data_IF_441389501319
#
_entry.id   IF_441389501319
#
_cell.length_a   1.000
_cell.length_b   1.000
_cell.length_c   1.000
_cell.angle_alpha   90.00
_cell.angle_beta   90.00
_cell.angle_gamma   90.00
#
_symmetry.space_group_name_H-M   'P 1'
#
loop_
_entity.id
_entity.type
_entity.pdbx_description
1 polymer ?
#
# COMPACT_ATOMS: atom_id res chain seq x y z
N UNK A 1 -19.08 -15.25 4.04
CA UNK A 1 -19.04 -13.92 3.46
C UNK A 1 -18.40 -14.23 2.01
N UNK A 2 -19.03 -13.11 1.53
CA UNK A 2 -17.57 -12.69 -0.54
C UNK A 2 -17.15 -11.94 -0.07
N UNK A 3 -16.28 -11.51 -1.11
CA UNK A 3 -15.08 -11.15 -1.06
C UNK A 3 -15.41 -9.60 -0.93
N UNK A 4 -16.45 -9.14 -1.91
CA UNK A 4 -16.46 -7.60 -1.28
C UNK A 4 -16.84 -7.17 0.31
N UNK A 5 -17.36 -8.48 0.80
CA UNK A 5 -18.07 -8.21 2.20
C UNK A 5 -16.80 -7.84 2.96
N UNK A 6 -15.89 -9.58 2.60
CA UNK A 6 -14.59 -9.18 3.69
C UNK A 6 -13.58 -8.20 3.14
N UNK A 7 -13.70 -7.74 1.99
CA UNK A 7 -13.41 -6.18 2.01
C UNK A 7 -12.97 -5.22 2.58
N UNK A 8 -14.74 -4.69 3.13
CA UNK A 8 -15.07 -3.72 3.69
C UNK A 8 -14.92 -4.65 5.43
N UNK A 9 -14.70 -5.29 5.68
CA UNK A 9 -14.68 -5.62 7.25
C UNK A 9 -13.42 -5.85 7.51
N UNK A 10 -12.23 -5.87 6.41
CA UNK A 10 -10.74 -6.04 6.89
C UNK A 10 -10.21 -5.03 6.32
N UNK A 11 -10.74 -3.55 5.64
CA UNK A 11 -10.27 -2.66 4.98
C UNK A 11 -9.39 -3.02 4.35
N UNK A 12 -9.27 -3.74 3.29
CA UNK A 12 -8.17 -4.23 2.46
C UNK A 12 -9.10 -4.11 0.97
N UNK A 13 -8.46 -3.60 -0.11
CA UNK A 13 -9.25 -4.12 -1.74
C UNK A 13 -9.22 -5.28 -1.86
N UNK A 14 -10.64 -6.00 -2.43
CA UNK A 14 -10.45 -7.13 -2.88
C UNK A 14 -9.70 -7.70 -3.95
N UNK A 15 -8.80 -6.86 -4.75
CA UNK A 15 -7.66 -7.58 -5.12
C UNK A 15 -6.47 -7.92 -4.06
N UNK A 16 -6.45 -6.87 -3.04
CA UNK A 16 -5.34 -7.77 -2.32
C UNK A 16 -5.74 -8.92 -1.30
N UNK A 17 -6.56 -8.61 -1.25
CA UNK A 17 -7.42 -10.26 -1.00
C UNK A 17 -7.03 -11.65 -2.10
N UNK A 18 -7.53 -11.30 -3.01
CA UNK A 18 -6.90 -11.88 -4.62
C UNK A 18 -5.30 -12.27 -4.14
N UNK A 19 -4.75 -10.83 -3.92
CA UNK A 19 -3.11 -11.17 -4.01
C UNK A 19 -2.41 -12.46 -2.67
N UNK A 20 -2.79 -11.99 -1.52
CA UNK A 20 -2.61 -12.79 -0.69
C UNK A 20 -3.08 -14.31 -0.96
N UNK A 21 -4.27 -14.63 -1.47
CA UNK A 21 -4.54 -15.83 -2.00
C UNK A 21 -3.37 -16.38 -2.92
N UNK A 22 -3.59 -15.73 -4.11
CA UNK A 22 -2.17 -16.35 -5.04
C UNK A 22 -0.85 -16.81 -4.49
N UNK A 23 -0.57 -15.81 -3.04
CA UNK A 23 0.42 -15.92 -2.76
C UNK A 23 0.60 -17.61 -2.05
N UNK A 24 -0.42 -17.73 -1.85
CA UNK A 24 -0.68 -18.78 -0.55
C UNK A 24 -0.91 -18.35 0.99
N UNK A 25 -0.89 -16.79 1.31
CA UNK A 25 -0.85 -16.37 2.63
C UNK A 25 -2.44 -16.62 3.10
N UNK A 26 -3.19 -16.90 2.61
CA UNK A 26 -4.81 -17.03 3.04
C UNK A 26 -5.15 -17.94 1.99
N UNK A 27 -5.48 -19.06 2.62
CA UNK A 27 -6.21 -20.08 1.92
C UNK A 27 -8.06 -20.10 1.95
N UNK A 28 -9.16 -19.44 1.07
CA UNK A 28 -10.59 -19.63 1.09
C UNK A 28 -11.11 -20.72 1.71
N UNK A 29 -11.86 -20.65 2.56
CA UNK A 29 -12.74 -21.84 3.63
C UNK A 29 -13.30 -22.74 2.55
N UNK A 30 -13.68 -21.92 1.35
CA UNK A 30 -14.99 -22.84 0.72
C UNK A 30 -14.91 -21.79 -0.36
N UNK A 31 -15.47 -22.80 -1.36
CA UNK A 31 -16.46 -22.35 -2.39
C UNK A 31 -17.89 -22.67 -2.15
N UNK A 32 -18.42 -21.78 -2.57
CA UNK A 32 -19.94 -22.46 -2.89
C UNK A 32 -19.99 -23.04 -3.90
N UNK A 33 -21.03 -23.80 -4.17
CA UNK A 33 -22.01 -24.84 -4.81
C UNK A 33 -21.79 -24.70 -6.71
N UNK A 34 -22.08 -22.98 -6.55
CA UNK A 34 -21.89 -22.18 -7.78
C UNK A 34 -20.83 -21.35 -7.81
N UNK A 35 -19.71 -21.84 -7.07
CA UNK A 35 -18.49 -21.53 -7.48
C UNK A 35 -17.75 -20.24 -7.21
N UNK A 36 -18.49 -19.47 -5.94
CA UNK A 36 -18.40 -18.45 -5.56
C UNK A 36 -17.08 -18.14 -3.97
N UNK A 37 -16.25 -17.44 -4.05
CA UNK A 37 -15.33 -17.88 -2.94
C UNK A 37 -15.98 -17.11 -1.58
N UNK A 38 -16.44 -18.42 -0.36
CA UNK A 38 -16.34 -17.76 0.77
C UNK A 38 -15.69 -17.33 1.66
N UNK A 39 -15.46 -16.66 2.81
CA UNK A 39 -15.03 -16.61 3.57
C UNK A 39 -15.51 -16.34 5.28
N UNK A 40 -14.86 -17.29 5.86
CA UNK A 40 -15.52 -17.35 7.07
C UNK A 40 -14.87 -16.30 8.17
N UNK A 41 -15.21 -16.06 9.82
CA UNK A 41 -14.13 -15.23 10.61
C UNK A 41 -13.35 -15.51 10.51
N UNK A 42 -12.70 -17.06 10.60
CA UNK A 42 -11.09 -17.37 10.89
C UNK A 42 -10.27 -16.61 9.78
N UNK A 43 -10.62 -16.30 8.42
CA UNK A 43 -10.41 -15.97 7.17
C UNK A 43 -10.31 -14.41 7.13
N UNK A 44 -10.90 -13.22 8.12
CA UNK A 44 -11.02 -12.35 8.33
C UNK A 44 -10.13 -11.77 9.41
N UNK A 45 -9.96 -13.06 10.08
CA UNK A 45 -9.02 -12.67 11.96
C UNK A 45 -7.66 -13.18 11.09
N UNK A 46 -6.82 -13.90 10.01
CA UNK A 46 -5.63 -14.35 8.99
C UNK A 46 -5.93 -12.94 8.31
N UNK A 47 -6.58 -12.44 7.63
CA UNK A 47 -6.56 -10.95 7.04
C UNK A 47 -6.44 -9.68 7.67
N UNK A 48 -7.12 -9.50 8.93
CA UNK A 48 -6.79 -8.41 9.92
C UNK A 48 -5.39 -8.60 10.45
N UNK A 49 -4.80 -9.94 10.74
CA UNK A 49 -3.24 -10.03 11.12
C UNK A 49 -2.77 -9.54 9.79
N UNK A 50 -2.23 -10.09 8.80
CA UNK A 50 -1.64 -9.52 7.51
C UNK A 50 -1.48 -8.31 7.50
N UNK A 51 -2.42 -7.32 7.42
CA UNK A 51 -3.09 -6.31 7.53
C UNK A 51 -2.14 -5.40 8.60
N UNK A 52 -2.01 -5.99 9.50
CA UNK A 52 -1.43 -4.97 10.69
C UNK A 52 -0.10 -5.39 10.85
N UNK A 53 0.49 -6.66 10.08
CA UNK A 53 1.68 -7.13 9.89
C UNK A 53 2.29 -6.34 8.88
N UNK A 54 2.01 -5.90 7.62
CA UNK A 54 2.74 -5.33 6.79
C UNK A 54 2.25 -4.04 7.17
N UNK A 55 1.40 -3.09 7.53
CA UNK A 55 1.80 -1.91 8.08
C UNK A 55 2.37 -1.35 9.19
N UNK A 56 2.91 -2.84 9.83
CA UNK A 56 4.26 -2.24 10.85
C UNK A 56 5.84 -2.14 9.68
N UNK A 57 5.48 -2.53 8.67
CA UNK A 57 6.68 -2.71 7.64
C UNK A 57 7.00 -3.93 7.28
N UNK A 58 6.44 -4.94 7.95
CA UNK A 58 7.34 -7.09 8.13
C UNK A 58 6.94 -7.09 6.27
N UNK A 59 8.21 -7.93 6.17
CA UNK A 59 8.45 -8.27 4.79
C UNK A 59 7.12 -9.25 4.66
N UNK A 60 6.64 -9.60 3.36
CA UNK A 60 5.61 -10.69 3.06
C UNK A 60 6.46 -12.24 3.68
N UNK A 61 7.86 -12.35 3.53
CA UNK A 61 8.00 -13.73 4.31
C UNK A 61 8.14 -13.56 5.63
N UNK A 62 8.01 -12.76 6.57
CA UNK A 62 8.44 -12.18 8.15
C UNK A 62 6.83 -12.53 8.45
N UNK A 63 5.56 -12.05 7.35
CA UNK A 63 4.30 -12.43 7.80
C UNK A 63 3.81 -13.56 7.62
N UNK A 64 4.65 -14.56 6.67
CA UNK A 64 4.05 -15.99 6.44
C UNK A 64 4.80 -16.47 7.74
N UNK A 65 6.19 -16.37 7.79
CA UNK A 65 6.62 -17.35 9.44
C UNK A 65 6.12 -16.87 10.49
N UNK A 66 5.68 -15.61 10.62
CA UNK A 66 4.58 -15.24 11.78
C UNK A 66 3.25 -15.58 11.70
N UNK A 67 2.45 -15.81 10.86
CA UNK A 67 0.92 -16.53 10.37
C UNK A 67 0.87 -18.34 10.78
N UNK A 68 2.48 -18.58 9.97
CA UNK A 68 2.30 -20.32 10.58
C UNK A 68 3.02 -20.13 11.83
N UNK A 69 3.55 -19.65 13.02
CA UNK A 69 3.84 -19.35 14.52
C UNK A 69 2.22 -19.50 14.79
N UNK A 70 1.93 -18.06 14.12
CA UNK A 70 0.30 -17.74 14.59
C UNK A 70 -0.56 -18.90 15.23
N UNK A 71 -0.53 -19.78 13.68
CA UNK A 71 -1.59 -21.00 14.01
C UNK A 71 -1.16 -22.15 14.98
N UNK A 72 -0.03 -22.72 15.75
CA UNK A 72 0.78 -23.21 16.25
C UNK A 72 0.74 -22.57 17.39
N UNK A 73 -0.65 -23.24 18.73
CA UNK A 73 -1.16 -22.79 19.51
C UNK A 73 -0.04 -23.46 20.83
N UNK A 74 0.72 -24.39 20.57
CA UNK A 74 2.00 -25.21 21.70
C UNK A 74 3.15 -24.23 21.66
N UNK A 75 3.46 -23.64 20.90
CA UNK A 75 4.77 -22.77 20.18
C UNK A 75 5.73 -22.35 21.68
N UNK A 76 6.80 -21.92 22.00
CA UNK A 76 7.47 -21.23 22.72
C UNK A 76 7.45 -19.69 21.99
N UNK A 77 7.17 -18.64 22.89
CA UNK A 77 6.99 -17.42 22.15
C UNK A 77 8.38 -16.70 21.81
N UNK A 78 9.32 -17.62 22.00
CA UNK A 78 10.82 -16.66 21.63
C UNK A 78 10.62 -16.46 20.39
N UNK A 79 10.48 -17.83 19.63
CA UNK A 79 10.66 -17.03 17.94
C UNK A 79 10.30 -15.99 16.98
N UNK A 80 8.68 -15.44 17.92
CA UNK A 80 7.96 -14.88 17.72
C UNK A 80 8.34 -13.20 18.34
N UNK A 81 9.23 -13.18 19.06
CA UNK A 81 9.78 -12.12 20.05
C UNK A 81 11.73 -11.75 18.99
N UNK A 82 11.87 -12.93 18.68
CA UNK A 82 13.21 -12.76 17.48
C UNK A 82 12.92 -12.40 16.94
N UNK A 83 11.73 -12.11 15.31
CA UNK A 83 11.18 -11.84 14.51
C UNK A 83 11.01 -10.56 14.61
N UNK A 84 9.98 -10.49 15.64
CA UNK A 84 10.09 -8.50 16.14
C UNK A 84 11.42 -7.92 16.10
N UNK A 85 12.22 -8.72 17.35
CA UNK A 85 13.35 -7.84 17.64
C UNK A 85 13.96 -7.37 16.63
N UNK A 86 14.35 -8.27 15.46
CA UNK A 86 15.11 -8.20 14.71
C UNK A 86 14.76 -6.56 13.30
N UNK A 87 13.40 -6.88 13.03
CA UNK A 87 12.61 -5.78 12.90
C UNK A 87 12.82 -4.54 13.10
N UNK A 88 12.49 -4.17 14.51
CA UNK A 88 13.16 -3.50 15.47
C UNK A 88 14.40 -2.79 15.14
N UNK A 89 15.53 -3.75 15.11
CA UNK A 89 16.69 -3.38 15.19
C UNK A 89 17.12 -2.57 13.62
N UNK A 90 16.35 -3.10 12.54
CA UNK A 90 16.02 -2.91 11.04
C UNK A 90 15.38 -1.48 11.16
N UNK A 91 14.65 -1.31 11.82
CA UNK A 91 13.71 0.05 11.58
C UNK A 91 14.82 1.07 12.06
N UNK A 92 15.32 1.05 13.64
CA UNK A 92 16.05 2.08 14.02
C UNK A 92 17.48 2.39 13.26
N UNK A 93 17.85 1.17 12.36
CA UNK A 93 18.99 1.16 11.50
C UNK A 93 19.12 2.31 10.52
N UNK A 94 17.20 2.23 9.81
CA UNK A 94 16.96 3.58 9.20
C UNK A 94 16.30 4.54 9.63
N UNK A 95 15.71 4.89 10.97
CA UNK A 95 15.67 5.89 11.75
C UNK A 95 16.74 6.63 11.28
N UNK A 96 18.10 5.77 12.06
CA UNK A 96 19.33 6.57 12.28
C UNK A 96 20.03 7.02 10.66
N UNK A 97 19.41 6.15 10.20
CA UNK A 97 20.25 6.71 8.42
C UNK A 97 19.37 7.90 7.56
N UNK A 98 18.16 8.47 8.05
CA UNK A 98 16.86 9.10 8.00
C UNK A 98 17.35 10.25 8.60
N UNK A 99 17.61 10.16 10.14
CA UNK A 99 17.96 10.78 10.82
C UNK A 99 19.87 12.19 10.39
N UNK A 100 20.59 11.16 10.09
CA UNK A 100 21.55 11.94 9.41
C UNK A 100 21.44 12.45 7.84
N UNK A 101 20.19 11.82 6.99
CA UNK A 101 20.65 12.89 5.96
C UNK A 101 19.54 13.91 6.45
N UNK A 102 18.32 13.55 6.81
CA UNK A 102 17.68 15.30 7.88
C UNK A 102 18.44 16.12 8.35
N UNK A 103 19.44 15.83 9.21
CA UNK A 103 20.35 16.93 9.69
C UNK A 103 21.04 17.41 9.48
N UNK A 104 22.04 16.62 7.88
CA UNK A 104 22.47 17.29 6.79
C UNK A 104 21.66 18.41 6.37
N UNK A 105 20.24 18.24 5.56
CA UNK A 105 19.67 18.65 5.08
C UNK A 105 19.79 20.03 5.56
N UNK A 106 18.82 19.80 6.99
CA UNK A 106 19.01 20.67 7.67
C UNK A 106 20.15 22.13 8.21
N UNK A 107 21.01 21.22 8.31
CA UNK A 107 22.07 22.53 8.34
C UNK A 107 22.44 22.96 7.21
N UNK A 108 22.44 22.45 5.66
CA UNK A 108 22.54 23.51 4.62
C UNK A 108 21.62 24.21 4.52
N UNK A 109 20.49 24.17 4.93
CA UNK A 109 18.83 24.91 4.80
C UNK A 109 19.46 26.12 5.92
N UNK A 110 19.98 25.67 7.16
CA UNK A 110 20.33 26.77 7.93
C UNK A 110 21.47 27.98 7.37
N UNK A 111 21.99 27.60 6.70
CA UNK A 111 23.31 28.52 6.58
C UNK A 111 22.80 29.16 4.98
N UNK A 112 21.83 29.08 4.98
CA UNK A 112 20.89 29.86 3.15
C UNK A 112 20.17 31.16 3.72
N UNK A 113 20.49 32.06 3.46
CA UNK A 113 19.12 33.08 3.71
C UNK A 113 18.11 33.30 2.98
N UNK A 114 17.52 32.09 2.16
CA UNK A 114 16.16 32.19 1.37
C UNK A 114 15.60 33.25 0.85
N UNK A 115 16.65 34.38 0.30
CA UNK A 115 16.50 35.54 -0.42
C UNK A 115 16.56 35.30 -2.32
N UNK A 116 16.53 36.46 -2.52
CA UNK A 116 16.58 36.28 -4.24
C UNK A 116 17.95 36.41 -4.60
N UNK A 117 18.89 35.67 -4.00
CA UNK A 117 20.15 36.20 -4.37
C UNK A 117 20.38 34.61 -4.92
N UNK A 118 21.21 34.48 -6.36
CA UNK A 118 21.90 33.68 -6.83
C UNK A 118 23.03 32.71 -5.76
N UNK A 119 23.48 33.07 -4.89
CA UNK A 119 24.47 32.47 -4.29
C UNK A 119 23.69 31.61 -3.48
N UNK A 120 23.20 30.05 -3.39
CA UNK A 120 22.63 29.57 -2.44
C UNK A 120 23.98 28.14 -1.88
N UNK A 121 24.35 28.08 -1.21
CA UNK A 121 24.56 27.19 0.04
C UNK A 121 24.29 26.13 -0.32
N UNK A 122 23.13 25.48 0.30
CA UNK A 122 22.43 24.35 -0.17
C UNK A 122 23.04 23.44 -1.61
N UNK A 123 23.10 24.86 -2.81
CA UNK A 123 23.01 24.09 -3.94
C UNK A 123 24.97 23.60 -3.74
N UNK A 124 25.21 24.60 -3.44
CA UNK A 124 27.29 24.08 -2.78
C UNK A 124 27.56 22.94 -2.39
N UNK A 125 27.11 23.11 -0.85
CA UNK A 125 26.70 22.04 0.14
C UNK A 125 26.57 20.31 -1.01
N UNK A 126 25.38 20.82 -1.38
CA UNK A 126 24.90 19.52 -1.99
C UNK A 126 25.94 18.82 -3.27
N UNK A 127 26.57 19.60 -3.80
CA UNK A 127 27.39 19.43 -5.06
C UNK A 127 28.88 18.98 -4.27
N UNK A 128 29.00 19.60 -2.94
CA UNK A 128 30.24 18.65 -2.50
C UNK A 128 30.30 17.01 -1.63
N UNK A 129 29.11 16.39 -1.10
CA UNK A 129 28.72 15.58 -0.59
C UNK A 129 28.14 14.57 -1.32
N UNK A 130 27.89 14.93 -3.34
CA UNK A 130 27.87 14.39 -4.03
C UNK A 130 29.31 13.91 -4.48
N UNK A 131 30.72 14.56 -4.03
CA UNK A 131 31.58 13.77 -4.55
C UNK A 131 32.75 13.09 -4.04
N UNK A 132 32.52 13.01 -2.31
CA UNK A 132 32.82 12.07 -1.52
C UNK A 132 31.91 10.74 -1.55
N UNK A 133 30.93 10.44 -1.62
CA UNK A 133 29.84 8.91 -1.56
C UNK A 133 30.11 8.52 -2.36
N UNK A 134 30.44 8.20 -3.37
CA UNK A 134 31.25 7.08 -4.56
C UNK A 134 31.99 6.18 -4.71
N UNK A 135 31.71 5.14 -4.44
CA UNK A 135 32.67 3.96 -4.39
C UNK A 135 32.14 3.14 -5.38
N UNK A 136 30.72 3.30 -5.61
CA UNK A 136 29.84 2.44 -6.47
C UNK A 136 29.79 2.02 -8.06
N UNK A 137 30.66 3.04 -8.85
CA UNK A 137 30.65 2.62 -10.44
C UNK A 137 31.92 2.04 -10.78
N UNK A 138 32.51 1.32 -9.76
CA UNK A 138 33.23 0.00 -10.38
C UNK A 138 33.09 -1.05 -10.55
N UNK A 139 31.91 -1.42 -11.56
CA UNK A 139 31.59 -2.42 -12.17
C UNK A 139 32.34 -2.64 -13.73
N UNK A 140 33.93 -3.13 -13.45
CA UNK A 140 34.86 -3.78 -14.67
C UNK A 140 33.80 -4.28 -15.79
N UNK A 141 33.85 -4.17 -16.71
CA UNK A 141 33.34 -5.09 -17.71
C UNK A 141 34.39 -5.84 -18.40
N UNK A 142 34.14 -7.13 -17.69
CA UNK A 142 34.81 -8.30 -17.78
C UNK A 142 33.79 -9.20 -18.84
N UNK A 143 34.61 -10.25 -19.87
CA UNK A 143 34.24 -10.60 -21.00
C UNK A 143 33.12 -11.52 -20.97
N UNK A 144 31.81 -11.79 -21.60
CA UNK A 144 31.24 -13.18 -21.40
C UNK A 144 31.62 -13.95 -22.84
N UNK A 145 32.10 -15.03 -23.00
CA UNK A 145 32.50 -15.51 -24.56
C UNK A 145 31.37 -16.07 -25.16
N UNK A 146 31.35 -16.14 -26.63
CA UNK A 146 30.02 -16.48 -27.59
C UNK A 146 29.56 -18.10 -27.34
N UNK A 147 28.21 -18.36 -26.98
CA UNK A 147 27.88 -19.33 -27.64
C UNK A 147 26.95 -19.12 -28.92
N UNK A 148 27.01 -19.69 -29.77
CA UNK A 148 26.46 -19.84 -31.38
C UNK A 148 25.24 -21.12 -31.53
N UNK A 149 23.98 -21.08 -32.17
CA UNK A 149 22.89 -21.36 -32.98
C UNK A 149 22.08 -22.58 -31.56
N UNK A 150 20.95 -22.78 -33.24
CA UNK A 150 20.37 -22.31 -34.01
C UNK A 150 18.78 -22.42 -34.17
N UNK A 151 18.04 -21.82 -35.24
CA UNK A 151 16.87 -21.97 -35.80
C UNK A 151 15.79 -22.90 -35.40
N UNK A 152 14.45 -21.78 -35.88
CA UNK A 152 13.55 -21.89 -36.27
C UNK A 152 12.60 -23.54 -36.23
N UNK A 153 10.92 -23.87 -35.18
CA UNK A 153 10.28 -24.35 -35.45
C UNK A 153 8.80 -23.61 -35.28
N UNK A 154 7.67 -23.43 -36.63
CA UNK A 154 6.32 -22.97 -35.99
C UNK A 154 5.71 -23.85 -35.39
N UNK A 155 4.57 -22.97 -34.46
CA UNK A 155 3.47 -23.66 -34.10
C UNK A 155 2.64 -23.22 -33.32
N UNK A 156 1.60 -22.76 -33.39
CA UNK A 156 0.50 -22.38 -32.69
C UNK A 156 -0.04 -22.81 -31.18
N UNK A 157 0.12 -21.93 -29.97
CA UNK A 157 -0.92 -22.06 -29.14
C UNK A 157 -0.81 -21.00 -28.51
N UNK A 158 -1.23 -20.31 -28.97
CA UNK A 158 -1.70 -18.33 -27.56
C UNK A 158 -2.86 -18.46 -27.34
N UNK A 159 -3.16 -19.53 -26.34
CA UNK A 159 -4.19 -19.65 -25.12
C UNK A 159 -4.35 -19.31 -24.18
N UNK A 160 -4.96 -18.02 -23.74
CA UNK A 160 -5.50 -17.87 -22.33
C UNK A 160 -4.40 -16.49 -21.48
N UNK A 161 -4.85 -15.22 -22.15
CA UNK A 161 -5.01 -14.35 -21.20
C UNK A 161 -6.34 -14.36 -20.63
N UNK A 162 -6.35 -15.08 -19.51
CA UNK A 162 -7.35 -15.13 -18.47
C UNK A 162 -7.51 -13.88 -17.78
N UNK A 163 -8.23 -12.90 -18.44
CA UNK A 163 -9.71 -11.84 -17.60
C UNK A 163 -10.14 -12.54 -17.12
N UNK A 164 -10.74 -12.46 -16.03
CA UNK A 164 -11.58 -13.00 -15.50
C UNK A 164 -13.22 -12.82 -15.88
N UNK A 165 -14.31 -12.83 -16.70
CA UNK A 165 -15.29 -12.44 -16.76
C UNK A 165 -16.27 -11.65 -15.89
N UNK A 166 -16.20 -11.66 -14.48
CA UNK A 166 -17.33 -11.73 -13.34
C UNK A 166 -16.91 -10.48 -12.92
N UNK A 167 -15.90 -9.62 -13.31
CA UNK A 167 -15.81 -8.54 -12.43
C UNK A 167 -16.37 -7.22 -13.44
N UNK A 168 -16.82 -7.37 -14.61
CA UNK A 168 -17.30 -6.14 -15.43
C UNK A 168 -18.73 -6.06 -15.39
N UNK A 169 -20.16 -7.03 -14.12
CA UNK A 169 -20.94 -7.29 -13.91
C UNK A 169 -21.64 -6.50 -12.89
N UNK A 170 -20.74 -5.78 -11.68
CA UNK A 170 -20.78 -5.62 -10.56
C UNK A 170 -21.03 -3.56 -10.62
N UNK A 171 -20.13 -3.10 -12.15
CA UNK A 171 -20.67 -1.65 -12.11
C UNK A 171 -21.54 -0.81 -13.26
N UNK A 172 -21.69 -2.02 -13.14
CA UNK A 172 -23.24 -1.43 -14.23
C UNK A 172 -24.86 -0.77 -13.27
N UNK A 173 -24.99 -1.35 -12.11
CA UNK A 173 -26.15 -1.21 -11.51
C UNK A 173 -26.43 0.15 -10.27
N UNK A 174 -25.77 1.25 -10.82
CA UNK A 174 -25.73 2.55 -9.56
C UNK A 174 -26.42 3.79 -10.94
N UNK A 175 -27.44 3.20 -11.85
CA UNK A 175 -27.33 4.68 -12.57
C UNK A 175 -29.31 4.67 -12.26
N UNK A 176 -29.57 5.56 -11.53
CA UNK A 176 -30.84 6.62 -11.30
C UNK A 176 -31.15 7.27 -12.16
N UNK A 177 -32.64 7.52 -12.81
CA UNK A 177 -32.26 8.44 -13.52
C UNK A 177 -32.97 9.78 -13.40
N UNK A 178 -32.94 10.95 -14.14
CA UNK A 178 -33.09 12.21 -14.30
C UNK A 178 -34.84 12.56 -14.76
N UNK A 179 -35.48 13.36 -13.64
CA UNK A 179 -36.92 13.00 -14.20
C UNK A 179 -37.15 14.89 -14.28
N UNK A 180 -36.72 15.65 -15.45
CA UNK A 180 -37.36 17.19 -15.40
C UNK A 180 -38.22 17.60 -15.58
N UNK A 181 -39.24 17.94 -14.87
CA UNK A 181 -41.03 18.43 -15.00
C UNK A 181 -40.78 19.73 -14.13
N UNK A 182 -40.75 21.00 -14.83
CA UNK A 182 -40.78 22.45 -14.64
C UNK A 182 -42.40 22.73 -14.17
N UNK A 183 -42.76 23.34 -13.24
CA UNK A 183 -43.42 24.48 -13.03
C UNK A 183 -44.70 25.18 -12.32
N UNK A 184 -43.97 26.13 -11.31
CA UNK A 184 -44.63 27.39 -10.84
C UNK A 184 -45.98 27.28 -10.03
N UNK A 185 -45.56 28.32 -8.85
CA UNK A 185 -46.66 29.51 -8.80
C UNK A 185 -46.23 30.20 -6.87
N UNK A 186 -46.04 31.39 -7.26
CA UNK A 186 -46.09 32.15 -6.36
C UNK A 186 -46.55 32.08 -4.82
N UNK A 187 -46.19 32.78 -3.93
CA UNK A 187 -46.90 33.55 -2.88
C UNK A 187 -45.32 33.54 -1.80
N UNK A 188 -44.56 35.13 -1.16
CA UNK A 188 -45.24 35.78 -0.29
C UNK A 188 -44.25 35.44 0.63
N UNK A 189 -44.18 36.56 1.42
CA UNK A 189 -43.81 36.80 3.09
C UNK A 189 -42.50 36.68 3.66
N UNK A 190 -41.54 37.44 3.76
CA UNK A 190 -40.52 38.06 5.01
C UNK A 190 -41.90 38.19 6.34
N UNK A 191 -41.10 38.65 7.47
CA UNK A 191 -40.51 39.15 7.88
C UNK A 191 -39.52 39.07 9.10
N UNK A 192 -38.60 40.01 9.16
CA UNK A 192 -37.38 39.67 10.12
C UNK A 192 -38.12 40.08 11.55
N UNK A 193 -37.30 39.27 12.45
CA UNK A 193 -37.22 39.96 14.28
C UNK A 193 -35.59 39.07 14.70
N UNK A 194 -34.22 40.38 14.87
CA UNK A 194 -34.58 41.22 15.52
C UNK A 194 -34.45 41.07 16.75
N UNK A 195 -34.02 40.73 18.05
CA UNK A 195 -33.88 41.08 19.15
C UNK A 195 -32.62 40.31 19.76
N UNK A 196 -31.29 41.20 20.34
CA UNK A 196 -31.16 42.09 21.27
C UNK A 196 -30.70 41.48 22.82
N UNK A 197 -29.57 41.47 23.15
CA UNK A 197 -29.50 41.72 24.57
C UNK A 197 -29.90 40.79 25.92
N UNK A 198 -28.35 41.44 26.80
CA UNK A 198 -28.12 40.49 28.19
C UNK A 198 -26.78 39.65 28.00
N UNK A 199 -25.70 40.71 28.37
CA UNK A 199 -24.83 41.64 29.28
C UNK A 199 -24.56 40.53 30.77
N UNK A 200 -23.36 41.22 30.76
CA UNK A 200 -22.63 40.77 32.21
C UNK A 200 -22.35 39.73 33.08
N UNK A 201 -21.28 39.07 33.32
CA UNK A 201 -20.60 40.10 34.22
C UNK A 201 -18.77 39.99 33.72
#
# INVERSE_FOLDING_TARGET
MNIGQASKAVGLSAKMIRYYESIGLVHPTARTEGGYRTYRESDLHHLRFIRQARRLGFAVEDVRRLLALWQDHARASAEVKAIALAHVSDLDRRIAEMVSMRDALAHLASTCHGDARPDCPILEGLAEVVSEASPASRRTRAASPAHAAPTAVSGDACRACATDPDDVRARQKSGAPHSDRTRGKRADSLPRQDTDSGHQE
#
